data_IF_635994322626
#
_entry.id   IF_635994322626
#
_cell.length_a   1.000
_cell.length_b   1.000
_cell.length_c   1.000
_cell.angle_alpha   90.00
_cell.angle_beta   90.00
_cell.angle_gamma   90.00
#
_symmetry.space_group_name_H-M   'P 1'
#
loop_
_entity.id
_entity.type
_entity.pdbx_description
1 polymer ?
#
# COMPACT_ATOMS: atom_id res chain seq x y z
N UNK A 1 -1.78 -22.34 9.82
CA UNK A 1 -2.60 -22.03 9.07
C UNK A 1 -2.18 -21.90 7.38
N UNK A 2 -3.06 -22.33 6.33
CA UNK A 2 -2.77 -22.68 5.14
C UNK A 2 -2.03 -20.64 4.68
N UNK A 3 -1.00 -20.48 4.49
CA UNK A 3 -0.07 -19.11 4.57
C UNK A 3 -0.44 -18.43 5.14
N UNK A 4 0.09 -17.47 5.78
CA UNK A 4 -0.33 -15.98 5.97
C UNK A 4 -0.68 -15.51 4.57
N UNK A 5 -1.23 -15.22 4.03
CA UNK A 5 -1.11 -13.96 2.11
C UNK A 5 -1.90 -12.84 3.01
N UNK A 6 -0.58 -12.51 2.21
CA UNK A 6 -0.87 -10.57 2.60
C UNK A 6 -1.23 -9.54 1.15
N UNK A 7 -2.24 -9.31 1.50
CA UNK A 7 -2.28 -8.45 -0.03
C UNK A 7 -1.77 -6.98 -0.34
N UNK A 8 -1.38 -6.94 -1.39
CA UNK A 8 -0.14 -6.22 -1.43
C UNK A 8 -0.60 -5.19 -3.04
N UNK A 9 -0.91 -4.01 -2.76
CA UNK A 9 -1.57 -2.73 -3.58
C UNK A 9 -0.22 -2.43 -4.29
N UNK A 10 -0.39 -2.36 -6.07
CA UNK A 10 0.72 -2.33 -6.82
C UNK A 10 0.00 -0.10 -6.98
N UNK A 11 0.72 0.65 -6.86
CA UNK A 11 0.79 2.16 -6.95
C UNK A 11 1.77 2.84 -7.94
N UNK A 12 1.34 3.87 -8.48
CA UNK A 12 2.14 4.48 -9.80
C UNK A 12 2.81 5.30 -8.16
N UNK A 13 4.18 5.36 -8.74
CA UNK A 13 5.11 5.74 -7.79
C UNK A 13 5.00 7.23 -8.15
N UNK A 14 4.07 8.20 -8.69
CA UNK A 14 4.06 9.45 -9.39
C UNK A 14 2.71 9.98 -8.46
N UNK A 15 1.58 9.52 -9.03
CA UNK A 15 0.54 10.18 -9.03
C UNK A 15 -0.26 9.27 -8.03
N UNK A 16 0.65 8.18 -7.12
CA UNK A 16 -0.20 7.30 -6.45
C UNK A 16 -1.85 6.48 -6.55
N UNK A 17 -1.68 6.44 -8.33
CA UNK A 17 -3.06 5.45 -8.71
C UNK A 17 -2.65 4.26 -8.59
N UNK A 18 -3.60 3.60 -7.77
CA UNK A 18 -3.62 2.08 -7.48
C UNK A 18 -3.70 1.86 -9.04
N UNK A 19 -2.95 0.71 -9.61
CA UNK A 19 -3.13 -0.03 -10.70
C UNK A 19 -3.08 -1.75 -10.62
N UNK A 20 -3.07 -2.08 -9.69
CA UNK A 20 -3.24 -3.96 -8.97
C UNK A 20 -3.35 -3.73 -8.06
N UNK A 21 -3.95 -4.94 -7.41
CA UNK A 21 -4.24 -5.48 -6.09
C UNK A 21 -3.42 -7.19 -6.07
N UNK A 22 -2.51 -7.70 -5.36
CA UNK A 22 -1.89 -8.53 -5.83
C UNK A 22 -1.80 -9.64 -4.25
N UNK A 23 -1.76 -10.87 -4.16
CA UNK A 23 -2.14 -11.81 -2.80
C UNK A 23 -0.44 -12.60 -3.24
N UNK A 24 0.52 -12.10 -2.06
CA UNK A 24 1.14 -12.64 -1.42
C UNK A 24 1.38 -13.41 -0.69
N UNK A 25 2.24 -14.65 -0.59
CA UNK A 25 2.35 -14.81 0.83
C UNK A 25 3.57 -13.55 1.73
N UNK A 26 2.91 -13.89 3.05
CA UNK A 26 3.77 -13.22 3.87
C UNK A 26 5.81 -12.51 3.94
N UNK A 27 6.04 -14.38 3.62
CA UNK A 27 7.07 -14.72 3.63
C UNK A 27 7.46 -13.94 2.22
N UNK A 28 7.03 -13.36 1.21
CA UNK A 28 7.57 -13.18 0.06
C UNK A 28 7.19 -11.89 -0.57
N UNK A 29 6.59 -11.17 0.75
CA UNK A 29 6.33 -9.63 0.67
C UNK A 29 6.99 -8.61 0.63
N UNK A 30 7.86 -8.18 -0.56
CA UNK A 30 8.72 -7.34 -1.35
C UNK A 30 7.99 -6.45 -1.77
N UNK A 31 7.95 -5.48 -0.38
CA UNK A 31 7.45 -4.09 -0.56
C UNK A 31 8.17 -3.16 -1.11
N UNK A 32 9.66 -3.19 -1.51
CA UNK A 32 10.63 -2.70 -1.97
C UNK A 32 10.95 -3.22 -3.20
N UNK A 33 10.49 -2.12 -4.85
CA UNK A 33 10.72 -2.78 -5.83
C UNK A 33 11.50 -1.78 -6.77
N UNK A 34 12.52 -1.97 -7.78
CA UNK A 34 12.60 -1.36 -8.80
C UNK A 34 12.35 -1.31 -10.03
N UNK A 35 10.87 -2.12 -10.44
CA UNK A 35 10.60 -2.21 -11.16
C UNK A 35 9.22 -0.87 -11.31
N UNK A 36 9.03 -1.16 -12.96
CA UNK A 36 8.24 -0.13 -13.38
C UNK A 36 6.94 -0.47 -13.48
N UNK A 37 5.55 0.20 -13.66
CA UNK A 37 4.66 -0.07 -13.86
C UNK A 37 3.92 0.73 -15.20
N UNK A 38 3.20 0.70 -15.98
CA UNK A 38 2.13 1.42 -16.52
C UNK A 38 1.58 2.02 -16.29
N UNK A 39 1.35 3.58 -15.77
CA UNK A 39 0.17 3.95 -15.09
C UNK A 39 -1.30 4.69 -16.07
N UNK A 40 -2.04 4.56 -16.48
CA UNK A 40 -2.83 4.72 -17.33
C UNK A 40 -3.05 6.52 -17.03
N UNK A 41 -3.17 6.51 -15.90
CA UNK A 41 -3.29 8.30 -15.55
C UNK A 41 -2.21 9.02 -15.89
N UNK A 42 -0.64 8.76 -15.52
CA UNK A 42 0.06 9.24 -16.29
C UNK A 42 0.63 8.93 -17.87
N UNK A 43 0.10 7.98 -18.65
CA UNK A 43 -0.04 7.27 -20.20
C UNK A 43 1.84 7.11 -19.82
N UNK A 44 2.34 6.48 -18.98
CA UNK A 44 3.94 6.34 -19.07
C UNK A 44 3.82 5.21 -17.79
N UNK A 45 5.59 5.02 -18.48
CA UNK A 45 6.02 3.78 -16.92
C UNK A 45 6.50 4.24 -15.89
N UNK A 46 6.18 4.39 -15.27
CA UNK A 46 6.14 5.37 -13.96
C UNK A 46 7.08 4.04 -12.69
N UNK A 47 8.00 4.56 -11.93
CA UNK A 47 8.06 3.78 -11.02
C UNK A 47 7.27 3.35 -9.84
N UNK A 48 7.31 1.36 -9.30
CA UNK A 48 5.80 0.94 -8.85
C UNK A 48 6.35 1.60 -7.39
N UNK A 49 5.25 1.62 -6.88
CA UNK A 49 5.06 1.56 -5.63
C UNK A 49 4.39 0.35 -4.53
N UNK A 50 4.63 -0.16 -3.37
CA UNK A 50 4.04 -1.32 -3.07
C UNK A 50 3.39 -0.97 -1.61
N UNK A 51 2.23 -0.87 -1.30
CA UNK A 51 1.73 -1.02 0.02
C UNK A 51 1.29 -2.43 0.61
N UNK A 52 0.92 -2.82 1.73
CA UNK A 52 0.17 -3.56 2.49
C UNK A 52 -1.77 -2.87 2.50
N UNK A 53 -2.56 -3.65 1.63
CA UNK A 53 -3.94 -3.51 1.55
C UNK A 53 -4.45 -3.28 3.40
N UNK A 54 -5.22 -2.47 3.36
CA UNK A 54 -5.70 -1.65 5.11
C UNK A 54 -4.60 -1.67 5.68
N UNK A 55 -3.33 -1.00 5.32
CA UNK A 55 -2.53 -0.22 6.38
C UNK A 55 -2.99 1.07 6.04
N UNK A 56 -3.35 2.14 5.42
CA UNK A 56 -4.58 3.39 5.35
C UNK A 56 -5.64 3.34 6.29
N UNK A 57 -5.92 2.02 6.70
CA UNK A 57 -7.37 1.60 6.87
C UNK A 57 -6.36 1.99 8.88
N UNK A 58 -5.26 0.93 9.28
CA UNK A 58 -5.20 0.84 10.20
C UNK A 58 -4.72 2.16 10.87
N UNK A 59 -3.91 2.75 10.37
CA UNK A 59 -3.29 4.34 10.44
C UNK A 59 -4.68 4.71 10.73
N UNK A 60 -5.63 4.86 10.15
CA UNK A 60 -6.63 5.95 10.28
C UNK A 60 -7.55 5.52 11.69
N UNK A 61 -7.76 3.92 11.73
CA UNK A 61 -8.53 3.92 13.09
C UNK A 61 -7.16 4.02 14.40
N UNK A 62 -5.78 3.83 14.55
CA UNK A 62 -4.99 4.22 15.36
C UNK A 62 -5.25 5.82 15.57
N UNK A 63 -4.89 6.38 14.76
CA UNK A 63 -5.73 7.97 14.82
C UNK A 63 -6.84 8.41 15.54
N UNK A 64 -7.78 7.83 15.21
CA UNK A 64 -9.01 7.74 15.46
C UNK A 64 -9.24 7.64 17.45
N UNK A 65 -8.21 6.30 17.81
CA UNK A 65 -7.98 6.00 19.36
C UNK A 65 -7.04 7.21 19.86
N UNK A 66 -6.20 8.00 19.34
CA UNK A 66 -5.45 8.75 20.04
C UNK A 66 -6.17 9.51 21.36
N UNK A 67 -5.88 9.70 22.09
CA UNK A 67 -6.71 10.61 23.45
C UNK A 67 -6.50 11.85 22.71
N UNK A 68 -7.68 12.55 22.67
CA UNK A 68 -8.04 14.21 22.43
C UNK A 68 -6.93 14.50 23.46
N UNK A 69 -6.10 15.48 23.08
CA UNK A 69 -5.04 16.27 24.17
C UNK A 69 -6.45 16.79 24.82
N UNK A 70 -6.41 17.26 26.39
CA UNK A 70 -7.03 18.47 26.77
C UNK A 70 -6.15 19.19 26.77
N UNK A 71 -6.87 20.47 25.91
CA UNK A 71 -6.35 21.45 25.76
C UNK A 71 -6.77 22.20 27.33
N UNK A 72 -6.07 21.80 28.47
CA UNK A 72 -6.29 22.23 30.02
C UNK A 72 -5.07 23.46 30.53
#
# INVERSE_FOLDING_TARGET
MPGDMMTIVQMCGVCRTEIATIQVKKENMMLSTTAKVWCPNCKAQRPEIRDAAGRLAAIQTEVATYPKSDAG
#
